data_IF_125126893382
#
_entry.id   IF_125126893382
#
_cell.length_a   1.000
_cell.length_b   1.000
_cell.length_c   1.000
_cell.angle_alpha   90.00
_cell.angle_beta   90.00
_cell.angle_gamma   90.00
#
_symmetry.space_group_name_H-M   'P 1'
#
loop_
_entity.id
_entity.type
_entity.pdbx_description
1 polymer ?
#
# COMPACT_ATOMS: atom_id res chain seq x y z
N UNK A 1 -5.22 -27.64 -28.87
CA UNK A 1 -4.00 -27.34 -28.28
C UNK A 1 -3.42 -27.97 -27.16
N UNK A 2 -2.24 -28.99 -26.66
CA UNK A 2 -2.53 -29.31 -25.68
C UNK A 2 -1.73 -29.19 -24.38
N UNK A 3 -2.37 -28.66 -23.37
CA UNK A 3 -1.86 -27.46 -22.24
C UNK A 3 -0.67 -27.76 -21.57
N UNK A 4 0.44 -27.16 -21.64
CA UNK A 4 1.94 -28.23 -20.69
C UNK A 4 1.25 -27.68 -19.67
N UNK A 5 1.97 -29.66 -18.88
CA UNK A 5 1.62 -29.88 -17.71
C UNK A 5 3.12 -28.51 -17.00
N UNK A 6 2.86 -27.95 -16.59
CA UNK A 6 4.27 -26.95 -15.96
C UNK A 6 4.02 -25.93 -15.91
N UNK A 7 2.96 -25.19 -16.04
CA UNK A 7 2.80 -24.01 -16.03
C UNK A 7 2.78 -22.74 -14.37
N UNK A 8 3.99 -23.05 -13.73
CA UNK A 8 3.53 -22.10 -12.47
C UNK A 8 2.55 -20.86 -13.41
N UNK A 9 1.35 -20.74 -12.05
CA UNK A 9 0.61 -19.43 -12.42
C UNK A 9 1.46 -18.12 -12.62
N UNK A 10 0.69 -17.20 -12.72
CA UNK A 10 1.41 -16.22 -13.21
C UNK A 10 2.46 -14.87 -12.22
N UNK A 11 3.25 -14.94 -12.48
CA UNK A 11 4.32 -14.49 -11.76
C UNK A 11 3.46 -13.07 -10.62
N UNK A 12 3.41 -13.61 -9.53
CA UNK A 12 3.17 -12.63 -8.60
C UNK A 12 3.65 -11.20 -8.57
N UNK A 13 2.68 -10.20 -7.84
CA UNK A 13 3.37 -9.10 -7.87
C UNK A 13 4.51 -9.21 -6.41
N UNK A 14 5.53 -8.00 -6.77
CA UNK A 14 6.85 -8.08 -5.52
C UNK A 14 6.08 -7.35 -4.72
N UNK A 15 5.42 -7.38 -3.23
CA UNK A 15 5.05 -6.63 -2.11
C UNK A 15 5.46 -5.49 -1.74
N UNK A 16 6.82 -5.48 -2.07
CA UNK A 16 7.71 -4.06 -1.82
C UNK A 16 7.50 -2.96 -3.01
N UNK A 17 7.22 -3.26 -4.14
CA UNK A 17 6.16 -2.15 -5.34
C UNK A 17 4.90 -2.00 -4.43
N UNK A 18 3.95 -2.94 -4.13
CA UNK A 18 3.17 -3.12 -4.02
C UNK A 18 3.10 -1.55 -2.77
N UNK A 19 3.69 -2.15 -1.71
CA UNK A 19 3.75 -0.65 -0.16
C UNK A 19 4.21 0.28 -1.05
N UNK A 20 4.99 0.38 -2.15
CA UNK A 20 5.29 2.36 -2.34
C UNK A 20 4.26 2.76 -3.23
N UNK A 21 3.22 1.85 -4.18
CA UNK A 21 2.49 2.29 -4.64
C UNK A 21 1.04 3.00 -3.91
N UNK A 22 1.50 2.06 -2.41
CA UNK A 22 0.51 3.00 -1.58
C UNK A 22 0.52 3.85 -0.76
N UNK A 23 1.84 4.23 -0.70
CA UNK A 23 2.83 5.15 -0.37
C UNK A 23 2.36 6.24 -1.32
N UNK A 24 2.66 6.19 -2.57
CA UNK A 24 2.38 7.17 -3.60
C UNK A 24 1.01 7.83 -3.49
N UNK A 25 0.07 6.59 -3.28
CA UNK A 25 -1.13 7.33 -3.39
C UNK A 25 -1.56 7.68 -2.22
N UNK A 26 -1.06 8.31 -0.83
CA UNK A 26 -1.00 9.07 0.34
C UNK A 26 -0.32 10.34 0.22
N UNK A 27 1.16 10.39 -0.58
CA UNK A 27 1.85 11.62 -1.03
C UNK A 27 1.13 12.47 -1.94
N UNK A 28 1.13 11.49 -3.12
CA UNK A 28 -0.19 12.34 -4.47
C UNK A 28 -1.50 12.90 -4.00
N UNK A 29 -2.01 12.19 -2.79
CA UNK A 29 -3.44 12.49 -2.55
C UNK A 29 -4.48 11.65 -3.59
N UNK A 30 -4.16 10.90 -3.69
CA UNK A 30 -4.79 9.80 -5.27
C UNK A 30 -5.61 9.29 -3.92
N UNK A 31 -7.22 9.46 -4.28
CA UNK A 31 -8.83 9.44 -3.14
C UNK A 31 -9.18 7.53 -3.44
N UNK A 32 -9.05 6.87 -4.80
CA UNK A 32 -9.73 6.16 -4.97
C UNK A 32 -8.56 5.04 -5.57
N UNK A 33 -8.40 3.48 -5.10
CA UNK A 33 -7.44 2.77 -5.68
C UNK A 33 -7.73 2.44 -7.24
N UNK A 34 -9.31 2.92 -7.57
CA UNK A 34 -9.28 2.75 -8.98
C UNK A 34 -8.30 4.23 -10.32
N UNK A 35 -8.35 5.35 -9.34
CA UNK A 35 -7.05 6.09 -9.56
C UNK A 35 -5.86 6.07 -9.69
N UNK A 36 -5.95 5.13 -8.86
CA UNK A 36 -4.08 4.41 -8.36
C UNK A 36 -3.86 3.48 -9.65
N UNK A 37 -4.49 2.54 -9.96
CA UNK A 37 -4.54 1.74 -11.06
C UNK A 37 -4.19 2.38 -12.42
N UNK A 38 -4.96 3.65 -12.47
CA UNK A 38 -5.40 4.27 -13.78
C UNK A 38 -3.65 5.24 -13.63
N UNK A 39 -3.59 5.73 -13.00
CA UNK A 39 -2.37 6.96 -12.50
C UNK A 39 -1.00 6.45 -13.32
N UNK A 40 -0.93 5.27 -13.41
CA UNK A 40 0.48 4.72 -13.27
C UNK A 40 0.46 4.50 -15.39
N UNK A 41 -0.76 4.36 -16.01
CA UNK A 41 -0.54 4.64 -16.99
C UNK A 41 -0.54 6.03 -17.99
N UNK A 42 -0.64 6.74 -17.36
CA UNK A 42 -0.38 8.46 -17.28
C UNK A 42 0.63 8.84 -16.68
N UNK A 43 1.25 8.29 -15.88
CA UNK A 43 2.60 8.88 -14.97
C UNK A 43 3.63 7.79 -14.86
N UNK A 44 3.92 7.90 -15.85
CA UNK A 44 5.10 6.81 -16.58
C UNK A 44 6.57 7.14 -14.82
N UNK A 45 6.86 8.75 -14.44
CA UNK A 45 7.04 8.62 -13.42
C UNK A 45 7.31 7.96 -12.07
N UNK A 46 5.94 7.63 -11.24
CA UNK A 46 5.14 7.28 -10.59
C UNK A 46 5.69 5.84 -10.44
N UNK A 47 5.86 5.12 -11.87
CA UNK A 47 6.04 3.89 -11.88
C UNK A 47 7.28 3.39 -11.70
N UNK A 48 8.18 4.34 -12.26
CA UNK A 48 9.45 4.09 -12.13
C UNK A 48 10.08 4.41 -10.34
N UNK A 49 9.48 5.25 -9.78
CA UNK A 49 9.38 6.19 -8.50
C UNK A 49 9.17 4.66 -7.47
N UNK A 50 8.06 3.87 -7.95
CA UNK A 50 7.84 2.39 -6.73
C UNK A 50 7.84 0.88 -7.26
N UNK A 51 9.27 1.15 -7.98
CA UNK A 51 10.11 0.00 -8.94
C UNK A 51 9.39 -0.53 -10.03
N UNK A 52 8.37 -0.23 -10.33
CA UNK A 52 7.82 -1.19 -11.39
C UNK A 52 8.83 -0.91 -12.95
N UNK A 53 8.75 -1.62 -13.72
CA UNK A 53 9.88 -1.69 -15.22
C UNK A 53 8.43 -0.58 -15.82
N UNK A 54 9.13 -0.02 -16.60
CA UNK A 54 8.37 1.38 -17.11
C UNK A 54 7.52 0.76 -18.08
N UNK A 55 7.53 -0.47 -18.59
CA UNK A 55 6.84 -1.32 -19.96
C UNK A 55 6.04 -2.19 -18.98
N UNK A 56 6.41 -2.66 -17.98
CA UNK A 56 5.46 -4.12 -17.32
C UNK A 56 4.40 -3.60 -17.29
N UNK A 57 3.59 -4.68 -16.78
CA UNK A 57 1.84 -4.73 -16.49
C UNK A 57 2.01 -3.89 -15.12
N UNK A 58 0.69 -2.81 -15.54
CA UNK A 58 0.17 -2.58 -13.77
C UNK A 58 -0.63 -3.56 -13.18
N UNK A 59 -0.31 -3.82 -11.81
CA UNK A 59 -1.51 -4.67 -11.45
C UNK A 59 -2.54 -3.94 -11.19
N UNK A 60 -3.22 -4.95 -11.36
CA UNK A 60 -5.46 -4.82 -11.03
C UNK A 60 -5.89 -4.21 -9.69
N UNK A 61 -7.08 -3.46 -10.00
CA UNK A 61 -7.58 -3.35 -8.72
C UNK A 61 -7.61 -4.05 -7.68
N UNK A 62 -8.18 -5.50 -8.16
CA UNK A 62 -8.01 -6.62 -7.27
C UNK A 62 -6.99 -7.22 -6.87
N UNK A 63 -6.05 -6.73 -7.15
CA UNK A 63 -4.34 -7.18 -6.21
C UNK A 63 -4.11 -6.52 -5.24
N UNK A 64 -4.49 -5.06 -6.05
CA UNK A 64 -4.55 -3.91 -4.31
C UNK A 64 -5.49 -3.84 -3.50
N UNK A 65 -6.86 -4.25 -3.52
CA UNK A 65 -7.71 -4.98 -2.67
C UNK A 65 -7.29 -5.89 -2.08
N UNK A 66 -6.92 -7.27 -2.66
CA UNK A 66 -6.57 -8.69 -1.58
C UNK A 66 -5.19 -8.29 -1.29
N UNK A 67 -4.28 -7.21 -1.52
CA UNK A 67 -3.08 -6.53 -0.50
C UNK A 67 -3.28 -5.81 0.62
N UNK A 68 -4.40 -5.35 0.75
CA UNK A 68 -4.52 -4.27 1.26
C UNK A 68 -5.32 -5.24 2.66
N UNK A 69 -6.06 -6.03 2.01
CA UNK A 69 -6.96 -6.81 3.12
C UNK A 69 -5.74 -7.80 3.82
N UNK A 70 -4.67 -8.16 3.11
CA UNK A 70 -3.75 -8.52 3.82
C UNK A 70 -3.10 -8.17 4.67
N UNK A 71 -2.36 -6.71 4.28
CA UNK A 71 -1.90 -6.14 5.64
C UNK A 71 -2.82 -5.25 6.39
N UNK A 72 -4.00 -5.26 6.40
CA UNK A 72 -4.58 -5.06 7.28
C UNK A 72 -4.79 -5.54 8.39
N UNK A 73 -4.89 -7.24 7.93
CA UNK A 73 -4.82 -8.59 8.62
C UNK A 73 -3.33 -8.57 9.39
N UNK A 74 -2.11 -8.20 9.46
CA UNK A 74 -1.19 -7.93 9.80
C UNK A 74 -0.84 -7.39 10.84
N UNK A 75 -0.80 -7.73 11.91
CA UNK A 75 -0.60 -7.22 13.71
C UNK A 75 0.52 -6.58 14.15
N UNK A 76 1.77 -7.10 13.20
CA UNK A 76 3.22 -6.59 13.41
C UNK A 76 2.87 -5.23 12.70
N UNK A 77 1.77 -5.24 11.48
CA UNK A 77 1.74 -3.45 10.89
C UNK A 77 1.15 -2.74 11.72
N UNK A 78 0.13 -2.99 12.76
CA UNK A 78 -0.42 -1.90 14.16
C UNK A 78 0.77 -1.80 14.96
N UNK A 79 1.34 -3.21 15.20
CA UNK A 79 2.45 -2.84 16.44
C UNK A 79 3.51 -1.43 15.89
N UNK A 80 4.18 -1.50 14.34
CA UNK A 80 4.64 -0.79 13.86
C UNK A 80 4.73 0.73 13.87
N UNK A 81 2.95 0.96 13.64
CA UNK A 81 2.55 1.99 13.23
C UNK A 81 2.33 2.38 14.98
N UNK A 82 2.03 1.87 15.79
CA UNK A 82 2.03 2.26 17.21
C UNK A 82 2.91 2.46 17.94
N UNK A 83 4.60 1.98 17.44
CA UNK A 83 5.29 1.82 17.95
C UNK A 83 6.29 3.66 17.29
N UNK A 84 6.17 3.90 15.95
CA UNK A 84 6.54 4.87 15.47
C UNK A 84 5.46 6.22 16.33
N UNK A 85 4.47 6.16 16.32
CA UNK A 85 3.16 7.19 16.66
C UNK A 85 3.46 7.38 18.14
N UNK A 86 4.06 6.04 19.32
CA UNK A 86 4.51 6.42 20.63
C UNK A 86 5.85 7.63 20.14
N UNK A 87 7.04 6.62 19.68
CA UNK A 87 7.89 7.40 19.41
C UNK A 87 7.63 9.36 18.76
N UNK A 88 6.89 9.11 18.05
CA UNK A 88 6.94 10.58 17.43
C UNK A 88 5.81 11.30 18.26
N UNK A 89 5.49 10.77 19.34
CA UNK A 89 4.60 11.55 20.56
C UNK A 89 5.39 12.34 21.85
N UNK A 90 6.40 10.91 21.96
CA UNK A 90 7.72 11.28 22.80
C UNK A 90 8.25 12.98 21.69
N UNK A 91 8.53 12.86 20.91
CA UNK A 91 9.00 14.11 19.87
C UNK A 91 8.05 15.33 19.47
N UNK A 92 7.02 15.53 20.76
CA UNK A 92 6.04 16.04 21.18
C UNK A 92 5.44 17.57 20.41
N UNK A 93 6.29 17.84 18.92
CA UNK A 93 6.29 19.13 18.17
C UNK A 93 5.73 19.32 16.82
N UNK A 94 5.14 17.65 16.54
CA UNK A 94 5.13 17.80 15.01
C UNK A 94 2.78 17.14 14.57
N UNK A 95 2.39 16.44 16.11
CA UNK A 95 0.80 16.10 15.77
C UNK A 95 -0.04 16.82 15.50
N UNK A 96 -0.41 16.93 14.08
CA UNK A 96 -1.69 17.40 13.51
C UNK A 96 -2.97 16.86 14.41
N UNK A 97 -4.19 17.68 14.31
CA UNK A 97 -5.12 17.07 15.21
C UNK A 97 -5.75 15.57 14.39
N UNK A 98 -5.38 15.58 13.54
CA UNK A 98 -5.40 14.24 12.81
C UNK A 98 -4.98 13.18 13.42
N UNK A 99 -3.53 13.11 13.42
CA UNK A 99 -3.01 12.31 14.71
C UNK A 99 -3.31 12.05 15.92
N UNK A 100 -4.19 12.53 16.69
CA UNK A 100 -4.55 11.99 17.65
C UNK A 100 -6.08 11.64 17.60
N UNK A 101 -6.46 11.82 16.39
CA UNK A 101 -8.08 11.25 16.05
C UNK A 101 -7.39 9.51 15.36
N UNK A 102 -6.59 9.27 14.96
CA UNK A 102 -5.92 7.94 14.12
C UNK A 102 -5.18 7.18 15.72
N UNK A 103 -4.92 7.53 16.45
CA UNK A 103 -4.77 7.11 18.04
C UNK A 103 -5.45 6.65 18.66
N UNK A 104 -6.66 7.30 18.70
CA UNK A 104 -7.98 7.20 19.48
C UNK A 104 -8.39 5.93 18.65
N UNK A 105 -8.39 5.82 17.63
CA UNK A 105 -9.09 4.35 16.31
C UNK A 105 -7.80 3.37 16.93
N UNK A 106 -6.96 3.45 17.02
CA UNK A 106 -6.09 2.29 16.90
C UNK A 106 -5.82 1.43 18.48
N UNK A 107 -6.76 2.32 19.28
CA UNK A 107 -6.69 1.79 21.09
C UNK A 107 -8.13 0.90 20.85
N UNK A 108 -9.11 1.30 19.85
CA UNK A 108 -10.08 0.09 19.54
C UNK A 108 -9.77 -1.13 18.70
N UNK A 109 -10.32 -2.24 19.57
CA UNK A 109 -10.41 -3.58 18.40
C UNK A 109 -11.04 -2.89 17.01
N UNK A 110 -10.15 -3.48 15.78
CA UNK A 110 -10.24 -3.04 14.43
C UNK A 110 -11.98 -4.50 14.22
N UNK A 111 -12.88 -4.16 14.50
CA UNK A 111 -14.11 -4.78 14.66
C UNK A 111 -15.40 -4.16 13.71
#
# INVERSE_FOLDING_TARGET
MRKAYGSKGPRGYDPETLIYFLIAMQVEKIQTIKDLVLNPKENPVLRYYCGFEVLDRTPSESIYSRFFDKLSAFQKLKQLFCGLVTHARGAKKILSPMGEKVIAKCSKPFV
#
